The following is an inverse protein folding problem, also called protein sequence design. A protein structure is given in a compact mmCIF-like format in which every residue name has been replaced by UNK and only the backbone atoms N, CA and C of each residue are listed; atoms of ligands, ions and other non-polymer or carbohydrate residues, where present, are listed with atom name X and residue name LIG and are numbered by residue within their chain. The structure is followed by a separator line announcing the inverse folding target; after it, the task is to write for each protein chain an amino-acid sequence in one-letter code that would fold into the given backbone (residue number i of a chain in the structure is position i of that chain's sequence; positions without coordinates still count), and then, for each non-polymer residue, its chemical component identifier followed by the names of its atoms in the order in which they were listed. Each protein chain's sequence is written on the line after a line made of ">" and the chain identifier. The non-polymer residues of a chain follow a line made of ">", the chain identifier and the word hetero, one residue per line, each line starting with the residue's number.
data_IF_503374680297
#
_entry.id   IF_503374680297
#
_cell.length_a   1.000
_cell.length_b   1.000
_cell.length_c   1.000
_cell.angle_alpha   90.00
_cell.angle_beta   90.00
_cell.angle_gamma   90.00
#
_symmetry.space_group_name_H-M   'P 1'
#
loop_
_entity.id
_entity.type
_entity.pdbx_description
1 polymer ?
#
# COMPACT_ATOMS: atom_id res chain seq x y z
N UNK A 1 -1.68 -32.65 -30.85
CA UNK A 1 -2.36 -31.39 -29.70
C UNK A 1 -1.06 -30.51 -29.24
N UNK A 2 -0.72 -29.50 -29.65
CA UNK A 2 0.14 -28.89 -29.45
C UNK A 2 -0.13 -28.30 -27.95
N UNK A 3 0.12 -29.00 -26.26
CA UNK A 3 -0.53 -28.56 -24.79
C UNK A 3 0.13 -27.25 -25.48
N UNK A 4 -1.06 -26.05 -24.84
CA UNK A 4 -0.48 -24.70 -24.48
C UNK A 4 0.77 -24.34 -23.31
N UNK A 5 1.55 -23.53 -23.46
CA UNK A 5 2.13 -23.42 -22.22
C UNK A 5 1.31 -22.66 -21.03
N UNK A 6 1.50 -23.48 -19.98
CA UNK A 6 1.42 -22.71 -18.36
C UNK A 6 1.26 -21.24 -18.99
N UNK A 7 0.01 -20.38 -18.41
CA UNK A 7 0.18 -18.91 -17.87
C UNK A 7 1.32 -18.61 -16.91
N UNK A 8 2.18 -17.58 -16.93
CA UNK A 8 3.39 -17.05 -16.25
C UNK A 8 2.24 -17.37 -14.87
N UNK A 9 3.23 -17.64 -13.60
CA UNK A 9 2.70 -18.00 -12.73
C UNK A 9 2.62 -16.20 -11.79
N UNK A 10 1.18 -15.91 -11.99
CA UNK A 10 1.12 -14.88 -10.98
C UNK A 10 1.56 -15.58 -10.00
N UNK A 11 2.94 -14.68 -9.63
CA UNK A 11 3.32 -14.85 -8.26
C UNK A 11 2.40 -13.87 -7.48
N UNK A 12 1.40 -13.92 -7.05
CA UNK A 12 0.59 -13.90 -5.89
C UNK A 12 1.21 -13.68 -4.78
N UNK A 13 2.43 -12.69 -4.63
CA UNK A 13 2.76 -11.69 -3.77
C UNK A 13 1.53 -10.98 -3.11
N UNK A 14 0.89 -11.86 -1.22
CA UNK A 14 0.03 -11.58 -0.86
C UNK A 14 0.84 -9.92 -0.47
N UNK A 15 0.74 -9.06 -1.55
CA UNK A 15 0.59 -7.68 -1.21
C UNK A 15 -0.81 -7.49 -0.32
N UNK A 16 -0.86 -6.76 0.71
CA UNK A 16 -2.52 -6.69 1.39
C UNK A 16 -2.71 -6.24 0.63
N UNK A 17 -4.59 -6.11 0.30
CA UNK A 17 -4.75 -5.56 0.04
C UNK A 17 -5.44 -3.93 -0.29
N UNK A 18 -5.69 -3.76 1.41
CA UNK A 18 -5.63 -2.06 1.45
C UNK A 18 -3.80 -1.47 2.14
N UNK A 19 -4.17 -0.17 2.01
CA UNK A 19 -2.79 0.81 2.18
C UNK A 19 -2.57 0.62 3.49
N UNK A 20 -4.03 0.43 4.47
CA UNK A 20 -4.03 0.64 6.37
C UNK A 20 -3.07 -0.51 6.39
N UNK A 21 -3.54 -1.74 5.61
CA UNK A 21 -2.75 -2.68 6.70
C UNK A 21 -1.26 -3.13 6.09
N UNK A 22 -0.45 -2.17 5.34
CA UNK A 22 0.71 -2.04 5.01
C UNK A 22 1.35 -1.33 5.95
N UNK A 23 0.43 -0.47 6.97
CA UNK A 23 1.41 0.45 8.13
C UNK A 23 1.05 -0.52 9.32
N UNK A 24 -0.48 -1.20 9.45
CA UNK A 24 -0.89 -1.93 10.67
C UNK A 24 -0.78 -3.66 10.67
N UNK A 25 -0.78 -4.69 9.87
CA UNK A 25 -0.72 -5.26 9.93
C UNK A 25 0.02 -6.30 8.74
N UNK A 26 1.10 -5.73 8.49
CA UNK A 26 2.65 -6.21 7.66
C UNK A 26 3.44 -6.41 8.74
N UNK A 27 4.72 -6.74 8.40
CA UNK A 27 5.71 -7.17 8.89
C UNK A 27 6.00 -5.93 9.93
N UNK A 28 5.65 -5.37 9.55
CA UNK A 28 6.55 -3.95 10.66
C UNK A 28 5.08 -3.37 11.42
N UNK A 29 5.05 -3.35 12.84
CA UNK A 29 4.05 -2.77 13.77
C UNK A 29 4.70 -1.46 14.27
N UNK A 30 4.02 -0.44 13.05
CA UNK A 30 4.59 0.89 13.76
C UNK A 30 3.50 1.22 14.74
N UNK A 31 3.94 2.12 16.07
CA UNK A 31 2.64 3.11 16.66
C UNK A 31 2.84 4.28 16.37
N UNK A 32 1.50 5.09 16.70
CA UNK A 32 0.91 6.08 15.91
C UNK A 32 1.88 7.00 16.17
N UNK A 33 3.02 7.37 16.86
CA UNK A 33 4.08 8.00 17.05
C UNK A 33 5.07 8.05 16.10
N UNK A 34 5.65 6.54 15.79
CA UNK A 34 6.39 6.30 14.95
C UNK A 34 5.53 6.89 13.56
N UNK A 35 4.59 6.39 13.22
CA UNK A 35 3.89 6.92 11.66
C UNK A 35 4.11 8.07 11.75
N UNK A 36 3.22 9.20 12.57
CA UNK A 36 3.48 10.32 12.49
C UNK A 36 5.30 11.36 11.99
N UNK A 37 5.89 10.60 12.55
CA UNK A 37 7.56 11.06 12.87
C UNK A 37 7.78 10.74 11.44
N UNK A 38 7.70 9.16 11.01
CA UNK A 38 8.50 8.85 9.63
C UNK A 38 7.71 9.30 8.47
N UNK A 39 6.19 9.56 8.51
CA UNK A 39 5.23 9.85 7.37
C UNK A 39 5.20 11.68 7.67
N UNK A 40 5.80 12.33 8.67
CA UNK A 40 5.40 13.45 8.85
C UNK A 40 4.66 14.31 8.42
N UNK A 41 3.13 13.32 9.29
CA UNK A 41 1.89 13.74 9.41
C UNK A 41 1.20 13.75 10.38
N UNK A 42 0.02 14.75 10.54
CA UNK A 42 -0.94 14.54 12.09
C UNK A 42 -1.46 12.87 11.69
N UNK A 43 -1.44 12.91 12.72
CA UNK A 43 -2.48 11.31 13.27
C UNK A 43 -3.97 11.78 12.35
N UNK A 44 -4.47 12.89 12.23
CA UNK A 44 -5.56 12.90 11.32
C UNK A 44 -5.50 13.02 9.98
N UNK A 45 -4.30 13.03 9.68
CA UNK A 45 -3.97 13.11 8.39
C UNK A 45 -3.74 11.68 7.83
N UNK A 46 -2.78 10.97 8.57
CA UNK A 46 -2.86 9.32 8.50
C UNK A 46 -4.22 8.53 7.99
N UNK A 47 -5.19 9.50 9.44
CA UNK A 47 -6.28 8.28 9.30
C UNK A 47 -7.32 8.61 8.12
N UNK A 48 -7.27 9.85 7.76
CA UNK A 48 -7.60 10.45 6.15
C UNK A 48 -7.03 9.62 5.25
N UNK A 49 -6.04 9.49 5.20
CA UNK A 49 -5.48 8.64 4.14
C UNK A 49 -5.40 7.00 4.29
N UNK A 50 -5.52 6.56 5.41
CA UNK A 50 -5.69 4.99 5.40
C UNK A 50 -7.65 4.81 5.36
N UNK A 51 -8.22 5.94 5.17
CA UNK A 51 -10.07 5.90 5.03
C UNK A 51 -10.26 6.33 3.39
N UNK A 52 -8.82 6.95 3.26
CA UNK A 52 -9.19 7.62 1.44
C UNK A 52 -7.99 7.51 0.73
N UNK A 53 -7.39 6.24 0.15
CA UNK A 53 -5.95 6.37 -0.29
C UNK A 53 -5.66 7.01 -1.67
N UNK A 54 -6.85 7.40 -2.13
CA UNK A 54 -6.87 7.80 -3.38
C UNK A 54 -6.60 9.58 -3.18
N UNK A 55 -5.94 10.06 -1.94
CA UNK A 55 -5.95 11.23 -2.05
C UNK A 55 -4.29 11.51 -1.60
N UNK A 56 -3.85 10.27 -1.51
CA UNK A 56 -2.26 10.17 -1.29
C UNK A 56 -1.26 11.05 -2.23
N UNK A 57 -0.14 11.61 -1.98
CA UNK A 57 0.49 12.49 -3.08
C UNK A 57 1.73 11.39 -2.80
N UNK A 58 2.58 11.49 -4.42
CA UNK A 58 3.73 10.99 -4.63
C UNK A 58 4.78 10.74 -3.72
N UNK A 59 5.00 11.94 -3.15
CA UNK A 59 6.11 12.59 -1.64
C UNK A 59 5.41 11.53 -0.34
N UNK A 60 4.34 11.43 -0.02
CA UNK A 60 3.35 10.68 1.06
C UNK A 60 3.62 8.76 0.38
N UNK A 61 3.58 8.75 -0.64
CA UNK A 61 3.96 7.10 -1.39
C UNK A 61 5.40 6.82 -0.97
N UNK A 62 6.40 7.82 -1.56
CA UNK A 62 8.12 7.34 -1.54
C UNK A 62 8.18 7.45 0.26
N UNK A 63 7.41 7.99 1.29
CA UNK A 63 7.94 7.88 2.62
C UNK A 63 7.42 6.49 3.11
N UNK A 64 6.25 6.39 2.68
CA UNK A 64 5.38 5.02 3.13
C UNK A 64 6.58 3.72 2.82
N UNK A 65 7.10 4.13 1.15
CA UNK A 65 8.24 3.12 0.75
C UNK A 65 9.42 2.97 1.29
N UNK A 66 9.66 4.11 1.88
CA UNK A 66 10.88 4.14 2.93
C UNK A 66 10.86 3.62 4.22
N UNK A 67 9.51 4.09 4.73
CA UNK A 67 9.26 3.12 6.43
C UNK A 67 9.34 2.24 6.42
N UNK A 68 8.76 1.33 4.94
CA UNK A 68 8.75 -0.16 5.06
C UNK A 68 10.18 -1.22 4.05
N UNK A 69 11.01 0.20 3.89
CA UNK A 69 12.07 -0.47 3.19
C UNK A 69 11.48 -1.58 1.98
N UNK A 70 10.58 -0.88 1.26
CA UNK A 70 9.86 -1.50 0.13
C UNK A 70 9.84 -0.76 -1.02
N UNK A 71 10.12 -1.07 -2.35
CA UNK A 71 10.13 -0.52 -3.78
C UNK A 71 8.74 0.33 -3.72
N UNK A 72 8.64 1.52 -3.73
CA UNK A 72 7.51 2.21 -4.12
C UNK A 72 6.59 1.93 -5.26
N UNK A 73 7.01 0.80 -5.97
CA UNK A 73 6.10 0.59 -7.16
C UNK A 73 5.43 -0.67 -6.28
N UNK A 74 5.80 -1.67 -5.68
CA UNK A 74 5.00 -2.13 -4.89
C UNK A 74 3.86 -1.47 -4.08
N UNK A 75 4.20 -0.27 -3.20
CA UNK A 75 2.79 0.40 -2.35
C UNK A 75 1.87 1.35 -3.44
N UNK A 76 2.37 1.83 -4.67
CA UNK A 76 1.73 2.42 -5.54
C UNK A 76 0.48 1.13 -6.14
N UNK A 77 0.85 -0.32 -6.28
CA UNK A 77 0.04 -0.90 -6.86
C UNK A 77 -0.91 -1.27 -5.96
N UNK A 78 -0.68 -1.43 -4.53
CA UNK A 78 -1.71 -1.88 -3.46
C UNK A 78 -2.69 -0.55 -3.12
N UNK A 79 -2.21 0.70 -3.29
CA UNK A 79 -2.90 1.52 -3.90
C UNK A 79 -3.87 1.97 -4.56
N UNK A 80 -3.63 1.56 -5.87
CA UNK A 80 -4.07 1.30 -7.05
C UNK A 80 -5.71 0.81 -7.23
N UNK A 81 -4.74 -0.50 -6.81
CA UNK A 81 -5.85 -1.78 -6.75
C UNK A 81 -6.97 -1.54 -6.11
N UNK A 82 -7.04 -0.64 -4.52
CA UNK A 82 -7.66 -0.20 -3.39
C UNK A 82 -8.18 0.34 -4.30
N UNK A 83 -7.68 1.70 -4.66
CA UNK A 83 -8.65 3.11 -4.89
C UNK A 83 -9.61 2.47 -6.42
N UNK A 84 -9.42 1.46 -7.30
CA UNK A 84 -9.73 0.68 -8.40
C UNK A 84 -11.25 0.19 -7.95
N UNK A 85 -10.93 -1.17 -6.98
CA UNK A 85 -11.65 -1.48 -6.12
C UNK A 85 -12.91 -0.66 -5.57
N UNK A 86 -12.53 0.39 -4.65
CA UNK A 86 -13.91 1.43 -4.34
C UNK A 86 -14.36 2.21 -5.19
N UNK A 87 -14.17 2.47 -6.90
CA UNK A 87 -14.45 3.26 -7.85
C UNK A 87 -15.33 2.35 -8.57
N UNK A 88 -15.03 1.23 -8.23
CA UNK A 88 -16.26 -0.12 -9.14
C UNK A 88 -17.33 -0.05 -8.44
N UNK A 89 -18.06 0.15 -7.72
CA UNK A 89 -19.45 0.74 -7.19
C UNK A 89 -20.14 1.59 -7.16
#
# INVERSE_FOLDING_TARGET
>A
MPSSPPPPSATTHRFPRRFSDLLRHGRYTFTERELMEHLRMTYRTIKQREADPSTLTVAELLRVADLLNEPVQNIIAVVLAEVQASGAE
#
